data_IF_084353987102
#
_entry.id   IF_084353987102
#
_cell.length_a   1.000
_cell.length_b   1.000
_cell.length_c   1.000
_cell.angle_alpha   90.00
_cell.angle_beta   90.00
_cell.angle_gamma   90.00
#
_symmetry.space_group_name_H-M   'P 1'
#
loop_
_entity.id
_entity.type
_entity.pdbx_description
1 polymer ?
#
# COMPACT_ATOMS: atom_id res chain seq x y z
N UNK A 1 32.35 -4.56 3.97
CA UNK A 1 31.34 -5.30 3.67
C UNK A 1 30.09 -5.17 3.95
N UNK A 2 29.97 -4.95 5.55
CA UNK A 2 28.51 -5.25 6.32
C UNK A 2 28.02 -3.54 5.92
N UNK A 3 28.75 -2.28 6.34
CA UNK A 3 28.50 -1.24 6.20
C UNK A 3 28.03 -0.74 4.34
N UNK A 4 28.31 -1.22 3.36
CA UNK A 4 28.30 -1.19 2.05
C UNK A 4 27.04 -1.70 1.77
N UNK A 5 26.63 -3.11 2.37
CA UNK A 5 25.35 -3.18 2.33
C UNK A 5 24.17 -3.10 3.03
N UNK A 6 24.21 -2.44 4.17
CA UNK A 6 23.36 -1.36 4.72
C UNK A 6 22.88 -0.38 4.28
N UNK A 7 24.12 0.17 3.53
CA UNK A 7 24.33 1.63 2.55
C UNK A 7 22.89 1.08 1.62
N UNK A 8 22.91 0.66 0.54
CA UNK A 8 22.61 -0.01 -0.32
C UNK A 8 20.87 -0.58 0.48
N UNK A 9 20.94 -1.07 1.20
CA UNK A 9 19.46 -1.75 1.90
C UNK A 9 18.58 -0.10 2.49
N UNK A 10 19.38 0.61 2.69
CA UNK A 10 18.70 1.84 3.11
C UNK A 10 17.96 2.71 1.98
N UNK A 11 18.96 2.87 1.01
CA UNK A 11 18.39 3.33 -0.45
C UNK A 11 17.70 2.64 -0.49
N UNK A 12 17.31 1.33 -1.09
CA UNK A 12 16.56 0.33 -1.53
C UNK A 12 14.86 0.44 -0.83
N UNK A 13 14.75 1.37 0.57
CA UNK A 13 13.93 1.16 1.05
C UNK A 13 13.05 2.55 0.67
N UNK A 14 13.71 3.75 0.19
CA UNK A 14 13.20 4.92 0.07
C UNK A 14 12.20 4.83 -2.08
N UNK A 15 11.28 4.94 -1.74
CA UNK A 15 10.19 5.22 -2.72
C UNK A 15 10.73 6.07 -3.59
N UNK A 16 11.11 6.66 -3.49
CA UNK A 16 11.47 8.10 -4.81
C UNK A 16 12.80 7.02 -5.43
N UNK A 17 13.72 6.45 -4.74
CA UNK A 17 14.63 5.69 -5.32
C UNK A 17 14.68 4.25 -6.16
N UNK A 18 15.12 4.49 -7.50
CA UNK A 18 14.74 3.39 -8.68
C UNK A 18 15.74 2.67 -8.72
N UNK A 19 17.24 2.92 -8.18
CA UNK A 19 18.56 2.17 -7.99
C UNK A 19 19.38 3.49 -7.43
N UNK A 20 20.50 2.91 -7.05
CA UNK A 20 21.86 3.08 -5.98
C UNK A 20 22.66 2.24 -7.00
N UNK A 21 23.85 3.10 -7.48
CA UNK A 21 25.41 2.14 -7.88
C UNK A 21 26.16 3.19 -6.70
N UNK A 22 26.88 2.08 -5.80
CA UNK A 22 28.33 2.59 -5.32
C UNK A 22 29.18 2.05 -6.01
N UNK A 23 30.13 3.43 -6.38
CA UNK A 23 31.94 2.85 -6.97
C UNK A 23 32.48 3.46 -6.13
N UNK A 24 34.07 2.91 -6.13
CA UNK A 24 34.98 2.84 -5.43
C UNK A 24 36.51 3.18 -6.49
N UNK A 25 37.03 3.97 -6.39
CA UNK A 25 38.20 4.92 -7.33
C UNK A 25 38.95 4.50 -6.01
N UNK A 26 40.37 4.61 -6.59
CA UNK A 26 41.79 4.24 -5.50
C UNK A 26 42.16 5.62 -5.82
N UNK A 27 42.95 6.45 -4.60
CA UNK A 27 43.51 8.20 -4.63
C UNK A 27 44.78 7.73 -5.12
N UNK A 28 45.76 7.95 -6.20
CA UNK A 28 47.00 7.68 -6.48
C UNK A 28 47.68 8.82 -5.49
N UNK A 29 48.73 7.81 -4.87
CA UNK A 29 49.45 7.75 -3.32
C UNK A 29 49.04 8.61 -2.56
N UNK A 30 47.58 7.67 -1.71
CA UNK A 30 47.14 7.59 -0.82
C UNK A 30 46.59 6.61 -0.44
N UNK A 31 46.44 6.07 0.90
CA UNK A 31 45.75 4.56 1.11
C UNK A 31 44.22 5.08 1.38
N UNK A 32 43.70 6.05 0.21
CA UNK A 32 42.40 6.69 0.71
C UNK A 32 41.46 6.21 -0.63
N UNK A 33 40.14 5.84 -0.11
CA UNK A 33 39.47 5.54 -1.60
C UNK A 33 38.35 7.06 -1.71
N UNK A 34 38.13 7.11 -3.12
CA UNK A 34 37.14 8.16 -3.27
C UNK A 34 35.63 7.50 -3.42
N UNK A 35 34.32 7.90 -3.12
CA UNK A 35 33.39 6.63 -2.95
C UNK A 35 32.18 8.04 -3.61
N UNK A 36 31.93 7.41 -4.90
CA UNK A 36 31.07 7.98 -5.53
C UNK A 36 29.35 7.21 -5.77
N UNK A 37 28.35 7.59 -5.53
CA UNK A 37 27.11 7.37 -5.26
C UNK A 37 26.41 7.85 -6.54
N UNK A 38 25.90 7.24 -7.16
CA UNK A 38 25.06 7.35 -8.19
C UNK A 38 24.11 7.19 -8.10
N UNK A 39 22.58 7.99 -7.93
CA UNK A 39 21.42 7.39 -7.53
C UNK A 39 20.41 8.01 -8.77
N UNK A 40 19.58 7.30 -9.20
CA UNK A 40 18.25 7.01 -10.01
C UNK A 40 17.20 7.06 -9.20
N UNK A 41 16.19 8.01 -9.37
CA UNK A 41 15.61 8.64 -9.13
C UNK A 41 13.26 7.96 -9.81
N UNK A 42 12.71 7.51 -9.01
CA UNK A 42 11.60 7.29 -9.83
C UNK A 42 10.74 8.48 -10.21
N UNK A 43 9.96 8.02 -11.19
CA UNK A 43 8.53 9.70 -11.21
C UNK A 43 8.38 9.85 -10.19
N UNK A 44 7.81 10.81 -9.57
CA UNK A 44 7.30 11.47 -8.59
C UNK A 44 5.66 10.88 -8.29
N UNK A 45 5.16 11.17 -9.38
CA UNK A 45 3.64 10.79 -9.79
C UNK A 45 3.41 9.72 -10.67
N UNK A 46 2.26 8.70 -10.76
CA UNK A 46 1.77 8.00 -11.20
C UNK A 46 0.68 7.52 -11.37
N UNK A 47 -0.56 7.46 -12.86
CA UNK A 47 -1.32 7.01 -12.47
C UNK A 47 -1.66 5.73 -13.44
N UNK A 48 -2.68 4.51 -12.95
CA UNK A 48 -2.77 3.17 -13.58
C UNK A 48 -4.10 3.52 -13.52
N UNK A 49 -4.66 2.77 -14.99
CA UNK A 49 -6.29 2.64 -14.83
C UNK A 49 -6.42 0.76 -15.54
N UNK A 50 -7.03 0.24 -14.34
CA UNK A 50 -7.53 -1.24 -14.45
C UNK A 50 -8.72 -1.77 -15.13
N UNK A 51 -9.26 -1.74 -15.87
CA UNK A 51 -10.48 -2.52 -16.31
C UNK A 51 -10.01 -4.17 -16.00
N UNK A 52 -10.97 -4.59 -15.22
CA UNK A 52 -11.80 -5.85 -15.19
C UNK A 52 -12.88 -6.24 -15.73
N UNK A 53 -12.57 -7.67 -15.86
CA UNK A 53 -14.25 -8.24 -16.34
C UNK A 53 -14.31 -9.57 -14.96
N UNK A 54 -15.12 -9.62 -14.59
CA UNK A 54 -15.77 -10.23 -13.48
C UNK A 54 -16.54 -11.83 -13.65
N UNK A 55 -16.67 -12.61 -13.29
CA UNK A 55 -17.35 -13.85 -13.31
C UNK A 55 -17.43 -14.70 -11.84
N UNK A 56 -18.66 -13.96 -11.49
CA UNK A 56 -18.92 -15.06 -9.86
C UNK A 56 -20.25 -15.78 -9.75
N UNK A 57 -19.82 -17.08 -10.01
CA UNK A 57 -20.66 -17.83 -10.19
C UNK A 57 -21.77 -18.27 -11.24
N UNK A 58 -21.16 -17.74 -12.23
CA UNK A 58 -22.21 -17.34 -13.74
C UNK A 58 -22.29 -15.99 -13.83
N UNK A 59 -22.51 -15.24 -12.91
CA UNK A 59 -23.02 -13.74 -12.96
C UNK A 59 -21.34 -13.07 -13.65
N UNK A 60 -21.89 -12.27 -15.00
CA UNK A 60 -21.21 -11.58 -15.36
C UNK A 60 -21.20 -10.16 -14.67
N UNK A 61 -19.54 -9.71 -14.47
CA UNK A 61 -19.78 -8.27 -14.12
C UNK A 61 -18.41 -7.52 -15.25
N UNK A 62 -17.99 -6.24 -14.61
CA UNK A 62 -16.99 -5.66 -14.86
C UNK A 62 -16.61 -4.59 -13.99
N UNK A 63 -15.12 -4.30 -13.37
CA UNK A 63 -15.05 -3.68 -12.47
C UNK A 63 -13.68 -2.78 -13.36
N UNK A 64 -13.51 -1.61 -12.76
CA UNK A 64 -12.52 -0.40 -13.30
C UNK A 64 -11.89 -0.13 -11.60
N UNK A 65 -10.45 0.19 -11.75
CA UNK A 65 -9.87 1.03 -11.00
C UNK A 65 -8.87 2.27 -11.58
N UNK A 66 -8.81 2.87 -10.80
CA UNK A 66 -8.30 4.17 -10.73
C UNK A 66 -7.24 4.20 -9.35
N UNK A 67 -5.69 4.15 -9.90
CA UNK A 67 -4.87 4.21 -9.06
C UNK A 67 -4.00 5.71 -9.11
N UNK A 68 -3.76 6.50 -7.89
CA UNK A 68 -2.61 7.60 -8.52
C UNK A 68 -1.72 7.31 -6.99
N UNK A 69 -0.32 7.45 -7.55
CA UNK A 69 0.52 7.40 -6.68
C UNK A 69 1.89 8.62 -6.92
N UNK A 70 1.95 9.51 -5.44
CA UNK A 70 3.19 9.81 -5.03
C UNK A 70 4.20 9.50 -4.59
N UNK A 71 5.94 8.95 -4.86
CA UNK A 71 6.74 8.65 -4.36
C UNK A 71 7.69 9.21 -3.46
N UNK A 72 7.44 10.72 -3.51
CA UNK A 72 7.90 11.66 -2.47
C UNK A 72 7.21 12.82 -2.11
N UNK A 73 5.67 12.34 -1.60
CA UNK A 73 4.98 13.33 -1.16
C UNK A 73 5.35 14.72 -0.08
N UNK A 74 6.08 14.05 0.66
CA UNK A 74 6.94 15.63 1.79
C UNK A 74 8.12 15.78 1.50
N UNK A 75 8.82 15.28 0.38
CA UNK A 75 10.17 15.30 0.32
C UNK A 75 11.15 14.30 0.99
N UNK A 76 10.30 13.35 1.23
CA UNK A 76 10.93 12.10 2.30
C UNK A 76 11.29 11.30 1.89
N UNK A 77 11.02 10.80 0.62
CA UNK A 77 10.18 9.44 0.23
C UNK A 77 9.33 8.83 0.86
N UNK A 78 8.25 9.21 1.05
CA UNK A 78 6.80 9.04 1.48
C UNK A 78 6.35 8.42 -0.07
N UNK A 79 5.54 7.00 0.05
CA UNK A 79 4.35 6.80 -0.56
C UNK A 79 3.44 7.26 -0.41
N UNK A 80 2.89 8.03 -1.16
CA UNK A 80 1.06 8.16 -0.79
C UNK A 80 0.13 7.56 -2.49
N UNK A 81 -0.88 6.40 -2.14
CA UNK A 81 -1.67 6.32 -2.97
C UNK A 81 -3.26 6.55 -3.03
N UNK A 82 -3.72 6.83 -4.00
CA UNK A 82 -5.29 6.73 -3.63
C UNK A 82 -5.54 5.87 -4.61
N UNK A 83 -6.00 5.01 -4.37
CA UNK A 83 -7.29 3.87 -5.44
C UNK A 83 -8.61 4.33 -4.96
N UNK A 84 -9.39 4.85 -6.03
CA UNK A 84 -10.89 4.25 -6.28
C UNK A 84 -11.03 3.26 -7.21
N UNK A 85 -11.68 2.43 -6.77
CA UNK A 85 -12.59 1.22 -7.70
C UNK A 85 -13.97 1.04 -7.23
N UNK A 86 -14.79 0.96 -8.81
CA UNK A 86 -16.06 0.51 -8.78
C UNK A 86 -16.28 -0.78 -9.74
N UNK A 87 -16.94 -1.70 -8.93
CA UNK A 87 -17.62 -3.11 -9.55
C UNK A 87 -19.02 -3.20 -9.85
N UNK A 88 -19.53 -3.87 -11.13
CA UNK A 88 -20.91 -3.98 -11.03
C UNK A 88 -21.03 -5.36 -11.90
N UNK A 89 -21.56 -6.12 -10.66
CA UNK A 89 -21.95 -7.29 -10.88
C UNK A 89 -23.92 -7.70 -11.27
N UNK A 90 -24.16 -7.62 -13.10
CA UNK A 90 -25.49 -8.48 -13.39
C UNK A 90 -26.03 -10.01 -12.22
N UNK A 91 -26.73 -9.42 -11.37
CA UNK A 91 -27.01 -10.97 -10.48
C UNK A 91 -28.42 -11.97 -11.53
N UNK A 92 -27.59 -13.26 -11.87
CA UNK A 92 -28.79 -13.61 -12.41
C UNK A 92 -29.03 -14.79 -11.58
N UNK A 93 -30.27 -15.41 -11.80
CA UNK A 93 -31.01 -16.82 -10.88
C UNK A 93 -31.39 -16.36 -9.35
N UNK A 94 -31.21 -15.46 -8.90
CA UNK A 94 -31.76 -15.04 -7.40
C UNK A 94 -33.40 -14.98 -7.75
N UNK A 95 -33.98 -16.11 -6.93
CA UNK A 95 -35.43 -15.84 -7.20
C UNK A 95 -36.26 -15.07 -6.22
N UNK A 96 -36.55 -13.83 -6.62
CA UNK A 96 -37.41 -12.80 -6.10
C UNK A 96 -36.58 -11.48 -5.69
N UNK A 97 -35.65 -11.59 -6.61
CA UNK A 97 -34.65 -10.43 -6.62
C UNK A 97 -34.76 -9.87 -8.12
N UNK A 98 -35.53 -10.06 -9.40
CA UNK A 98 -35.27 -9.72 -10.52
C UNK A 98 -35.01 -8.11 -10.41
N UNK A 99 -34.33 -8.13 -11.51
CA UNK A 99 -33.40 -6.36 -11.66
C UNK A 99 -32.79 -6.00 -10.39
N UNK A 100 -32.19 -6.45 -9.43
CA UNK A 100 -31.36 -5.68 -8.30
C UNK A 100 -29.73 -6.68 -8.90
N UNK A 101 -29.26 -5.63 -9.34
CA UNK A 101 -27.13 -6.04 -9.34
C UNK A 101 -26.80 -5.35 -8.28
N UNK A 102 -25.19 -6.46 -8.47
CA UNK A 102 -24.54 -6.10 -7.12
C UNK A 102 -23.74 -4.65 -7.62
N UNK A 103 -23.28 -3.79 -6.58
CA UNK A 103 -22.84 -2.54 -7.12
C UNK A 103 -22.00 -2.54 -5.32
N UNK A 104 -20.43 -2.38 -5.95
CA UNK A 104 -19.20 -1.89 -5.43
C UNK A 104 -18.69 -0.94 -5.70
N UNK A 105 -18.32 0.10 -4.49
CA UNK A 105 -17.52 1.39 -4.56
C UNK A 105 -16.24 1.20 -3.37
N UNK A 106 -15.26 1.19 -3.68
CA UNK A 106 -14.18 1.69 -2.66
C UNK A 106 -13.41 2.51 -3.06
N UNK A 107 -12.63 3.03 -2.09
CA UNK A 107 -12.05 4.06 -2.06
C UNK A 107 -10.86 3.70 -0.67
N UNK A 108 -9.32 3.48 -1.23
CA UNK A 108 -8.76 3.57 -0.30
C UNK A 108 -7.33 4.08 -0.45
N UNK A 109 -7.03 5.04 0.33
CA UNK A 109 -5.62 6.20 0.86
C UNK A 109 -4.71 5.49 1.40
N UNK A 110 -3.38 5.29 1.01
CA UNK A 110 -2.34 4.49 1.61
C UNK A 110 -1.16 5.56 1.72
N UNK A 111 -0.63 5.73 2.77
CA UNK A 111 0.81 6.25 3.35
C UNK A 111 1.76 5.52 4.06
N UNK A 112 2.95 5.33 3.14
CA UNK A 112 3.95 4.62 3.85
C UNK A 112 5.33 5.69 3.69
N UNK A 113 5.89 5.87 5.10
CA UNK A 113 6.65 6.35 5.64
C UNK A 113 8.36 5.44 5.25
N UNK A 114 8.99 5.84 4.90
CA UNK A 114 10.19 4.83 5.24
C UNK A 114 10.97 4.92 6.08
N UNK A 115 10.50 5.36 7.27
CA UNK A 115 10.50 5.50 8.40
C UNK A 115 9.67 5.09 9.82
N UNK A 116 10.66 5.04 11.19
CA UNK A 116 8.58 4.66 11.71
C UNK A 116 8.70 6.00 12.47
N UNK A 117 6.78 6.02 12.68
CA UNK A 117 6.25 6.99 13.15
C UNK A 117 5.95 6.39 14.68
N UNK A 118 6.48 7.19 15.35
CA UNK A 118 6.06 6.48 16.41
C UNK A 118 6.56 7.69 17.61
N UNK A 119 5.22 8.41 17.88
CA UNK A 119 5.35 9.21 18.56
C UNK A 119 6.00 9.25 20.40
N UNK A 120 5.75 8.15 20.73
CA UNK A 120 5.77 7.40 21.93
C UNK A 120 7.13 6.95 21.95
N UNK A 121 8.57 7.04 20.94
CA UNK A 121 9.81 6.49 21.18
C UNK A 121 10.84 7.54 21.09
N UNK A 122 11.63 7.14 21.47
CA UNK A 122 13.06 8.02 21.39
C UNK A 122 13.39 8.38 20.30
N UNK A 123 14.48 9.36 19.66
CA UNK A 123 14.97 9.43 18.60
C UNK A 123 16.40 8.15 18.36
N UNK A 124 16.67 7.71 19.62
CA UNK A 124 17.94 6.68 19.89
C UNK A 124 17.14 5.58 19.43
N UNK A 125 16.13 5.10 19.39
CA UNK A 125 15.48 3.48 19.20
C UNK A 125 14.88 3.68 17.92
N UNK A 126 14.28 4.70 17.30
CA UNK A 126 13.83 5.10 16.09
C UNK A 126 14.91 4.69 14.98
N UNK A 127 16.15 5.11 15.37
CA UNK A 127 17.47 5.19 14.81
C UNK A 127 17.57 3.38 14.11
N UNK A 128 17.69 3.08 15.13
CA UNK A 128 17.93 1.23 15.46
C UNK A 128 16.72 0.36 14.80
N UNK A 129 15.82 0.90 15.08
CA UNK A 129 14.51 0.52 14.50
C UNK A 129 14.91 0.78 12.93
N UNK A 130 14.65 -0.75 11.97
CA UNK A 130 14.86 -0.07 10.45
C UNK A 130 13.16 -0.13 10.17
N UNK A 131 12.25 -0.16 11.00
CA UNK A 131 11.06 -0.18 10.44
C UNK A 131 10.79 1.14 9.33
N UNK A 132 9.70 0.38 8.74
CA UNK A 132 8.51 1.62 7.90
C UNK A 132 7.25 1.71 8.24
N UNK A 133 6.75 2.49 8.21
CA UNK A 133 5.27 2.91 8.89
C UNK A 133 4.17 2.98 8.02
N UNK A 134 3.15 2.32 8.01
CA UNK A 134 1.84 2.80 6.52
C UNK A 134 0.69 2.85 7.55
N UNK A 135 0.22 3.77 6.98
CA UNK A 135 -1.47 4.76 7.32
C UNK A 135 -2.04 3.66 6.36
N UNK A 136 -3.07 3.21 6.56
CA UNK A 136 -4.42 2.95 5.79
C UNK A 136 -5.43 3.33 5.80
N UNK A 137 -6.54 3.92 5.09
CA UNK A 137 -7.51 4.40 5.61
C UNK A 137 -8.86 4.11 4.49
N UNK A 138 -9.63 3.03 4.66
CA UNK A 138 -10.33 2.29 2.91
C UNK A 138 -11.79 2.82 3.73
N UNK A 139 -12.63 3.03 2.29
CA UNK A 139 -14.01 3.08 2.61
C UNK A 139 -14.66 2.27 1.20
N UNK A 140 -15.31 1.19 1.66
CA UNK A 140 -16.07 0.10 1.28
C UNK A 140 -17.77 0.32 0.90
N UNK A 141 -18.18 0.74 -0.28
CA UNK A 141 -19.77 0.50 -0.03
C UNK A 141 -20.20 -0.63 -1.29
N UNK A 142 -20.76 -2.03 -0.62
CA UNK A 142 -21.48 -2.81 -1.87
C UNK A 142 -23.20 -2.71 -1.23
N UNK A 143 -23.37 -2.86 -2.00
CA UNK A 143 -24.96 -2.85 -2.45
C UNK A 143 -25.36 -4.10 -3.17
N UNK A 144 -25.93 -5.09 -2.55
CA UNK A 144 -25.97 -6.53 -2.56
C UNK A 144 -27.69 -6.79 -2.15
N UNK A 145 -28.69 -7.71 -3.76
CA UNK A 145 -29.95 -8.19 -3.67
C UNK A 145 -30.26 -8.42 -2.25
N UNK A 146 -29.59 -8.72 -1.23
CA UNK A 146 -29.41 -9.28 -0.28
C UNK A 146 -29.49 -8.30 0.94
N UNK A 147 -28.15 -7.29 1.00
CA UNK A 147 -27.98 -6.36 1.62
C UNK A 147 -27.24 -5.21 1.54
N UNK A 148 -27.34 -4.07 2.28
CA UNK A 148 -26.38 -3.17 1.76
C UNK A 148 -25.50 -2.79 2.81
N UNK A 149 -23.97 -3.18 3.12
CA UNK A 149 -22.61 -2.90 3.56
C UNK A 149 -22.19 -1.81 3.48
N UNK A 150 -21.26 -1.37 4.43
CA UNK A 150 -20.83 -0.11 4.47
C UNK A 150 -19.59 -0.63 5.57
N UNK A 151 -18.15 -0.22 5.20
CA UNK A 151 -17.02 -0.38 5.77
C UNK A 151 -15.87 0.23 5.72
N UNK A 152 -15.61 0.97 7.07
CA UNK A 152 -14.96 2.33 7.61
C UNK A 152 -13.65 1.11 8.13
N UNK A 153 -12.10 1.13 7.40
CA UNK A 153 -11.40 0.58 7.54
C UNK A 153 -10.22 1.38 7.72
N UNK A 154 -9.39 1.55 9.21
CA UNK A 154 -7.99 2.78 9.61
C UNK A 154 -7.21 1.38 10.38
N UNK A 155 -5.81 1.60 9.47
CA UNK A 155 -5.01 0.67 9.91
C UNK A 155 -3.92 1.59 9.97
N UNK A 156 -2.90 1.33 11.19
CA UNK A 156 -1.15 2.05 11.55
C UNK A 156 -0.59 0.65 11.47
N UNK A 157 0.12 0.24 10.65
CA UNK A 157 0.75 -0.71 10.82
C UNK A 157 2.73 -0.86 10.64
N UNK A 158 3.36 -1.65 10.93
CA UNK A 158 4.78 -1.42 10.85
C UNK A 158 5.29 -2.62 9.61
N UNK A 159 5.99 -2.43 9.16
CA UNK A 159 6.89 -3.33 8.55
C UNK A 159 8.21 -3.22 8.05
N UNK A 160 9.29 -4.64 8.37
CA UNK A 160 10.40 -4.57 8.42
C UNK A 160 10.85 -5.43 7.55
N UNK A 161 11.93 -5.42 7.22
CA UNK A 161 13.05 -6.69 6.63
C UNK A 161 14.30 -7.03 6.73
N UNK A 162 14.08 -8.26 7.72
CA UNK A 162 15.61 -8.98 8.16
C UNK A 162 16.08 -9.36 6.58
N UNK A 163 16.88 -8.45 5.98
CA UNK A 163 18.00 -9.22 4.59
C UNK A 163 19.10 -10.02 5.22
N UNK A 164 19.54 -10.40 6.14
CA UNK A 164 20.24 -11.38 6.58
C UNK A 164 20.12 -13.12 6.76
N UNK A 165 18.17 -13.02 6.91
CA UNK A 165 17.56 -14.11 7.21
C UNK A 165 16.46 -14.12 6.07
N UNK A 166 16.41 -13.09 4.89
CA UNK A 166 15.23 -13.21 4.25
C UNK A 166 13.62 -13.39 4.75
N UNK A 167 13.60 -12.95 5.93
CA UNK A 167 12.11 -12.62 6.93
C UNK A 167 11.61 -10.85 6.55
N UNK A 168 10.81 -10.90 6.26
CA UNK A 168 9.48 -10.06 6.49
C UNK A 168 8.65 -10.14 7.46
N UNK A 169 8.39 -9.24 8.27
CA UNK A 169 7.84 -8.96 9.55
C UNK A 169 6.79 -7.60 9.51
N UNK A 170 5.42 -7.83 9.97
CA UNK A 170 4.51 -6.92 9.80
C UNK A 170 3.79 -7.07 11.38
N UNK A 171 3.70 -5.88 11.82
CA UNK A 171 2.91 -5.52 13.21
C UNK A 171 1.88 -4.69 12.81
N UNK A 172 1.01 -5.06 13.17
CA UNK A 172 -0.21 -4.22 13.03
C UNK A 172 -0.62 -3.32 14.79
N UNK A 173 -0.53 -2.44 14.68
CA UNK A 173 -0.47 -0.98 15.92
C UNK A 173 -1.94 -1.53 16.35
N UNK A 174 -2.84 -0.48 15.10
CA UNK A 174 -4.40 -0.68 15.16
C UNK A 174 -4.70 -1.02 13.86
N UNK A 175 -5.90 -2.08 13.82
CA UNK A 175 -6.36 -1.94 12.55
C UNK A 175 -7.74 -1.90 13.51
N UNK A 176 -9.15 -0.91 13.00
CA UNK A 176 -10.19 -0.98 13.43
C UNK A 176 -10.91 -1.01 11.70
N UNK A 177 -11.86 -2.09 11.92
CA UNK A 177 -12.94 -2.08 10.78
C UNK A 177 -14.18 -2.35 11.37
N UNK A 178 -15.00 -0.96 11.37
CA UNK A 178 -16.48 -0.58 11.50
C UNK A 178 -17.10 -0.81 10.00
N UNK A 179 -17.92 -1.69 10.30
CA UNK A 179 -19.05 -2.26 9.57
C UNK A 179 -20.89 -1.62 9.96
N UNK A 180 -21.06 -1.01 9.04
CA UNK A 180 -22.60 -0.73 8.83
C UNK A 180 -23.47 -1.64 8.11
N UNK A 181 -24.97 -1.75 8.15
CA UNK A 181 -25.57 -2.99 7.22
C UNK A 181 -26.96 -1.71 7.51
N UNK A 182 -26.80 -1.16 6.76
CA UNK A 182 -28.16 -0.24 6.50
C UNK A 182 -29.41 -1.22 6.16
N UNK A 183 -29.27 -1.86 5.66
CA UNK A 183 -30.00 -2.89 4.87
C UNK A 183 -29.90 -4.14 4.95
N UNK A 184 -30.78 -4.88 5.54
CA UNK A 184 -30.44 -6.41 5.28
C UNK A 184 -32.07 -7.19 4.80
N UNK A 185 -32.18 -7.84 3.54
CA UNK A 185 -33.46 -8.51 3.39
C UNK A 185 -33.94 -9.14 4.60
N UNK A 186 -35.45 -9.77 4.61
CA UNK A 186 -35.78 -10.63 5.32
C UNK A 186 -35.77 -12.12 5.22
N UNK A 187 -35.58 -12.67 3.68
CA UNK A 187 -34.83 -13.75 4.14
C UNK A 187 -33.19 -14.26 4.33
N UNK A 188 -32.14 -13.06 4.63
CA UNK A 188 -31.78 -13.12 4.79
C UNK A 188 -31.20 -13.06 6.53
N UNK A 189 -31.96 -12.75 7.61
CA UNK A 189 -32.45 -12.66 9.00
C UNK A 189 -32.64 -14.30 9.43
#
# INVERSE_FOLDING_TARGET
ATALQDTYNKFGRLQAVKYTNIHFTELPDTNLLNCDIQISTRKPNSISFQPEGTNTAGDLGAAVSLTYENNNLFRGSELFSIQLRGAFEAISGLDGYQNKDYEEYNVETKLMFPRIIAPFLTKRFKKELNLQSELLFSYNLQNRPEFHRRVLTGAWRYHWKNNRRHRSYRFDLLDINYVHMPWISQTFK
#
